data_IF_844269414650
#
_entry.id   IF_844269414650
#
_cell.length_a   1.000
_cell.length_b   1.000
_cell.length_c   1.000
_cell.angle_alpha   90.00
_cell.angle_beta   90.00
_cell.angle_gamma   90.00
#
_symmetry.space_group_name_H-M   'P 1'
#
loop_
_entity.id
_entity.type
_entity.pdbx_description
1 polymer ?
#
# COMPACT_ATOMS: atom_id res chain seq x y z
N UNK A 1 28.25 3.46 15.06
CA UNK A 1 26.93 2.64 15.24
C UNK A 1 26.24 3.03 14.05
N UNK A 2 25.27 4.31 13.94
CA UNK A 2 25.09 4.69 12.80
C UNK A 2 25.21 4.41 11.38
N UNK A 3 26.63 5.56 11.60
CA UNK A 3 27.28 5.41 10.25
C UNK A 3 28.21 3.51 9.89
N UNK A 4 27.67 2.68 10.54
CA UNK A 4 28.31 1.42 10.05
C UNK A 4 26.76 0.96 9.71
N UNK A 5 25.47 1.35 9.88
CA UNK A 5 24.27 1.31 9.20
C UNK A 5 24.15 1.83 8.07
N UNK A 6 24.53 2.99 8.07
CA UNK A 6 24.30 3.16 6.77
C UNK A 6 25.91 3.28 5.86
N UNK A 7 26.37 2.63 6.28
CA UNK A 7 28.20 2.20 5.24
C UNK A 7 27.66 0.54 4.88
N UNK A 8 26.86 -0.11 5.63
CA UNK A 8 27.01 -1.35 5.62
C UNK A 8 28.27 -1.70 6.08
N UNK A 9 29.06 -1.47 7.29
CA UNK A 9 29.86 -2.11 7.84
C UNK A 9 29.42 -2.86 9.18
N UNK A 10 29.31 -4.19 8.80
CA UNK A 10 29.06 -5.05 9.73
C UNK A 10 29.98 -5.29 11.00
N UNK A 11 31.23 -5.45 10.44
CA UNK A 11 32.08 -5.93 11.33
C UNK A 11 32.66 -4.54 12.68
N UNK A 12 32.30 -3.52 12.05
CA UNK A 12 32.52 -2.22 13.16
C UNK A 12 31.01 -2.08 13.63
N UNK A 13 29.88 -2.61 13.23
CA UNK A 13 28.87 -3.06 13.98
C UNK A 13 28.94 -3.62 15.26
N UNK A 14 29.45 -5.07 14.58
CA UNK A 14 29.68 -6.47 15.40
C UNK A 14 30.43 -5.96 16.87
N UNK A 15 31.42 -5.30 16.89
CA UNK A 15 32.59 -4.59 17.58
C UNK A 15 31.86 -3.61 18.51
N UNK A 16 30.84 -2.56 18.20
CA UNK A 16 29.66 -1.81 18.90
C UNK A 16 28.62 -2.64 19.79
N UNK A 17 28.45 -3.95 19.22
CA UNK A 17 27.97 -4.44 19.40
C UNK A 17 28.49 -5.21 20.91
N UNK A 18 29.84 -5.65 20.72
CA UNK A 18 30.18 -6.47 21.94
C UNK A 18 30.76 -6.00 22.98
N UNK A 19 31.46 -4.30 22.33
CA UNK A 19 32.05 -3.72 23.53
C UNK A 19 30.43 -2.97 24.07
N UNK A 20 29.47 -3.21 23.81
CA UNK A 20 28.38 -2.65 24.65
C UNK A 20 27.38 -3.88 24.98
N UNK A 21 27.97 -5.24 25.33
CA UNK A 21 27.25 -6.15 25.98
C UNK A 21 25.91 -6.32 25.43
N UNK A 22 25.84 -5.63 24.38
CA UNK A 22 24.35 -5.86 23.26
C UNK A 22 24.52 -7.67 22.64
N UNK A 23 23.38 -8.51 23.51
CA UNK A 23 23.38 -10.28 23.06
C UNK A 23 21.85 -10.11 21.85
N UNK A 24 22.02 -11.25 21.19
CA UNK A 24 20.67 -11.92 20.75
C UNK A 24 20.00 -11.86 22.19
N UNK A 25 18.80 -11.43 21.63
CA UNK A 25 17.54 -11.82 22.11
C UNK A 25 17.55 -9.85 23.21
N UNK A 26 18.08 -9.02 22.81
CA UNK A 26 17.87 -8.01 23.34
C UNK A 26 16.33 -7.39 23.02
N UNK A 27 15.34 -7.13 23.96
CA UNK A 27 14.36 -5.91 23.99
C UNK A 27 14.33 -5.10 23.20
N UNK A 28 14.24 -4.43 21.67
CA UNK A 28 14.55 -3.30 21.27
C UNK A 28 14.39 -2.15 22.61
N UNK A 29 15.51 -0.71 21.99
CA UNK A 29 15.10 0.15 22.70
C UNK A 29 15.25 1.45 21.86
N UNK A 30 13.65 2.32 22.09
CA UNK A 30 13.22 2.81 21.89
C UNK A 30 13.68 4.55 22.14
N UNK A 31 14.28 4.95 23.05
CA UNK A 31 14.77 6.03 24.00
C UNK A 31 16.56 6.14 23.74
N UNK A 32 16.81 6.96 23.25
CA UNK A 32 18.10 7.33 23.01
C UNK A 32 18.11 7.79 24.72
N UNK A 33 19.74 7.42 25.02
CA UNK A 33 20.27 7.90 26.32
C UNK A 33 21.41 8.53 26.18
N UNK A 34 22.30 9.46 26.97
CA UNK A 34 23.15 10.62 27.12
C UNK A 34 24.63 9.27 26.34
N UNK A 35 24.59 8.44 27.07
CA UNK A 35 25.78 7.45 26.78
C UNK A 35 25.42 5.90 26.06
N UNK A 36 23.70 6.08 25.77
CA UNK A 36 23.70 4.46 25.03
C UNK A 36 23.69 4.37 23.98
N UNK A 37 23.56 2.80 23.09
CA UNK A 37 23.16 2.73 22.05
C UNK A 37 21.91 3.55 21.42
N UNK A 38 22.01 3.87 19.51
CA UNK A 38 20.92 4.46 19.56
C UNK A 38 19.82 3.36 19.68
N UNK A 39 18.72 4.06 19.09
CA UNK A 39 17.31 3.86 19.21
C UNK A 39 17.70 2.84 18.33
N UNK A 40 17.08 0.99 18.77
CA UNK A 40 16.50 0.87 17.77
C UNK A 40 15.75 0.41 16.09
N UNK A 41 15.71 1.58 15.81
CA UNK A 41 14.22 2.09 14.96
C UNK A 41 15.52 3.25 14.28
N UNK A 42 16.12 3.32 14.67
CA UNK A 42 16.85 5.04 14.30
C UNK A 42 18.14 3.75 13.51
N UNK A 43 18.62 2.88 13.71
CA UNK A 43 19.53 1.77 13.29
C UNK A 43 18.85 1.09 12.41
N UNK A 44 18.37 0.65 12.35
CA UNK A 44 16.75 0.33 11.54
C UNK A 44 16.80 1.06 10.35
N UNK A 45 16.10 2.45 10.92
CA UNK A 45 15.58 2.85 9.46
C UNK A 45 17.04 3.28 8.64
N UNK A 46 18.00 3.75 9.17
CA UNK A 46 19.85 4.18 8.55
C UNK A 46 19.60 2.74 7.78
N UNK A 47 19.74 1.89 8.40
CA UNK A 47 20.35 0.76 7.29
C UNK A 47 19.29 0.46 6.23
N UNK A 48 17.96 0.63 6.37
CA UNK A 48 17.12 0.58 5.16
C UNK A 48 17.03 1.77 4.12
N UNK A 49 16.88 2.69 4.82
CA UNK A 49 17.46 3.87 3.54
C UNK A 49 18.13 3.86 2.82
N UNK A 50 19.69 3.31 3.45
CA UNK A 50 20.60 3.06 2.68
C UNK A 50 20.91 1.65 2.18
N UNK A 51 19.94 0.66 1.64
CA UNK A 51 19.46 -0.59 0.96
C UNK A 51 20.62 -1.47 1.70
N UNK A 52 20.93 -1.69 2.65
CA UNK A 52 21.80 -2.12 3.61
C UNK A 52 21.03 -3.91 4.25
N UNK A 53 20.35 -4.20 3.54
CA UNK A 53 20.09 -5.95 3.37
C UNK A 53 20.27 -6.66 4.82
N UNK A 54 21.84 -6.77 5.11
CA UNK A 54 22.50 -7.48 6.06
C UNK A 54 22.86 -6.81 7.42
N UNK A 55 23.22 -5.76 6.73
CA UNK A 55 22.61 -5.18 8.21
C UNK A 55 21.45 -5.39 8.79
N UNK A 56 20.16 -5.00 8.19
CA UNK A 56 19.15 -5.17 8.60
C UNK A 56 18.65 -6.32 8.90
N UNK A 57 18.96 -7.70 8.17
CA UNK A 57 18.80 -8.94 8.97
C UNK A 57 19.83 -9.05 10.13
N UNK A 58 20.88 -8.40 10.60
CA UNK A 58 21.64 -8.66 11.87
C UNK A 58 20.88 -7.65 12.60
N UNK A 59 20.24 -6.69 12.65
CA UNK A 59 19.81 -6.06 13.91
C UNK A 59 18.72 -6.77 14.01
N UNK A 60 17.77 -7.45 13.00
CA UNK A 60 16.60 -8.33 13.46
C UNK A 60 16.70 -9.91 13.94
N UNK A 61 18.07 -9.79 13.80
CA UNK A 61 18.52 -11.11 14.88
C UNK A 61 19.35 -10.58 16.14
N UNK A 62 19.18 -9.59 16.54
CA UNK A 62 20.17 -9.07 17.46
C UNK A 62 18.97 -8.53 18.71
N UNK A 63 17.56 -8.26 18.17
CA UNK A 63 16.32 -7.41 18.75
C UNK A 63 15.43 -8.07 18.73
N UNK A 64 14.65 -8.49 19.61
CA UNK A 64 13.14 -9.01 19.77
C UNK A 64 12.38 -7.74 20.15
N UNK A 65 10.96 -8.22 19.69
CA UNK A 65 9.82 -7.03 19.68
C UNK A 65 10.30 -5.83 19.02
N UNK A 66 11.16 -5.87 17.85
CA UNK A 66 11.04 -4.40 16.87
C UNK A 66 9.50 -4.13 16.61
N UNK A 67 9.17 -2.91 16.68
CA UNK A 67 7.94 -2.30 17.00
C UNK A 67 8.43 -1.32 15.42
N UNK A 68 7.57 -1.56 14.35
CA UNK A 68 7.35 -0.97 13.02
C UNK A 68 7.09 0.11 12.84
N UNK A 69 7.56 1.56 13.38
CA UNK A 69 6.88 2.81 13.53
C UNK A 69 6.90 3.57 12.47
N UNK A 70 6.50 4.70 12.48
CA UNK A 70 6.42 5.66 11.01
C UNK A 70 7.63 5.95 10.41
N UNK A 71 9.13 5.96 11.04
CA UNK A 71 10.27 5.95 10.83
C UNK A 71 10.51 4.68 9.91
N UNK A 72 10.60 3.23 10.81
CA UNK A 72 10.67 2.20 9.67
C UNK A 72 9.76 2.65 8.15
N UNK A 73 8.46 2.92 8.19
CA UNK A 73 7.71 2.91 6.79
C UNK A 73 8.55 4.20 5.98
N UNK A 74 8.29 5.43 6.66
CA UNK A 74 9.13 6.24 5.55
C UNK A 74 10.34 6.06 5.36
N UNK A 75 11.34 5.17 5.81
CA UNK A 75 12.65 4.41 5.23
C UNK A 75 12.24 3.67 3.90
N UNK A 76 11.30 2.33 3.95
CA UNK A 76 10.62 2.01 3.30
C UNK A 76 10.58 2.44 1.71
N UNK A 77 9.32 3.73 2.13
CA UNK A 77 8.98 4.14 1.24
C UNK A 77 10.04 5.11 -0.08
N UNK A 78 11.03 5.69 1.27
CA UNK A 78 12.16 6.63 0.48
C UNK A 78 13.19 5.49 -0.49
N UNK A 79 13.20 4.42 0.16
CA UNK A 79 14.00 3.09 -0.64
C UNK A 79 13.55 1.86 -0.52
N UNK A 80 12.67 1.81 -1.58
CA UNK A 80 11.87 0.70 -1.54
C UNK A 80 12.46 -0.35 -2.47
N UNK A 81 13.58 -0.82 -1.49
CA UNK A 81 14.05 -2.39 -1.46
C UNK A 81 13.17 -3.41 -0.85
N UNK A 82 12.28 -4.49 -2.08
CA UNK A 82 11.41 -5.53 -1.53
C UNK A 82 12.16 -6.58 -1.01
N UNK A 83 13.54 -6.62 -1.49
CA UNK A 83 14.15 -7.64 -0.17
C UNK A 83 14.50 -7.42 1.17
N UNK A 84 14.48 -5.80 1.30
CA UNK A 84 15.19 -5.53 3.07
C UNK A 84 13.28 -5.83 3.50
N UNK A 85 11.75 -5.33 2.84
CA UNK A 85 10.80 -5.55 3.22
C UNK A 85 10.21 -7.14 3.06
N UNK A 86 10.76 -7.88 2.45
CA UNK A 86 10.55 -9.58 2.85
C UNK A 86 11.15 -10.12 4.02
N UNK A 87 12.59 -9.04 4.38
CA UNK A 87 13.08 -9.63 5.54
C UNK A 87 12.25 -8.97 6.87
N UNK A 88 11.86 -7.76 6.65
CA UNK A 88 10.95 -7.10 7.55
C UNK A 88 9.31 -8.19 8.02
N UNK A 89 8.98 -8.52 6.98
CA UNK A 89 7.88 -9.52 6.86
C UNK A 89 7.92 -10.91 7.42
N UNK A 90 9.38 -11.25 7.19
CA UNK A 90 9.14 -12.50 7.65
C UNK A 90 9.47 -12.51 9.84
N UNK A 91 10.08 -11.35 9.71
CA UNK A 91 10.16 -11.10 11.30
C UNK A 91 8.78 -10.90 12.37
N UNK A 92 8.11 -10.19 11.42
CA UNK A 92 6.64 -9.43 11.87
C UNK A 92 5.67 -9.36 10.80
N UNK A 93 4.69 -9.95 10.07
CA UNK A 93 4.01 -9.99 9.16
C UNK A 93 3.04 -9.12 9.16
N UNK A 94 2.68 -8.57 10.45
CA UNK A 94 2.27 -7.09 10.43
C UNK A 94 2.54 -6.34 10.06
N UNK A 95 3.41 -5.61 9.58
CA UNK A 95 3.92 -4.83 8.88
C UNK A 95 3.83 -4.30 7.58
N UNK A 96 2.80 -5.16 7.15
CA UNK A 96 2.43 -4.94 5.71
C UNK A 96 0.27 -4.51 6.70
N UNK A 97 0.39 -4.55 7.67
CA UNK A 97 -0.58 -3.86 7.99
C UNK A 97 -0.98 -3.00 8.80
N UNK A 98 0.50 -2.28 8.51
CA UNK A 98 0.51 -0.48 9.34
C UNK A 98 0.03 0.26 9.21
N UNK A 99 -0.95 1.05 10.00
CA UNK A 99 -1.64 2.03 10.33
C UNK A 99 -1.38 3.05 10.97
N UNK A 100 -1.60 4.42 10.90
CA UNK A 100 -1.61 5.86 11.42
C UNK A 100 -2.68 6.45 11.38
N UNK A 101 -2.77 7.13 13.00
CA UNK A 101 -3.71 8.07 12.85
C UNK A 101 -3.97 8.80 11.96
N UNK A 102 -5.46 8.76 12.10
CA UNK A 102 -6.64 8.81 10.64
C UNK A 102 -6.19 8.16 9.50
N UNK A 103 -6.11 6.11 9.99
CA UNK A 103 -6.41 5.75 9.14
C UNK A 103 -5.92 4.98 8.04
N UNK A 104 -4.64 6.11 7.87
CA UNK A 104 -3.51 6.24 7.22
C UNK A 104 -3.03 4.39 6.93
N UNK A 105 -3.03 3.74 5.82
CA UNK A 105 -1.75 2.66 5.79
C UNK A 105 -0.55 3.08 4.73
N UNK A 106 0.48 1.96 5.35
CA UNK A 106 1.31 1.71 4.67
C UNK A 106 1.07 1.77 2.72
N UNK A 107 -0.27 0.72 2.55
CA UNK A 107 -0.36 0.78 1.22
C UNK A 107 -0.87 1.85 1.07
N UNK A 108 -1.60 2.90 1.05
CA UNK A 108 -2.10 4.30 0.83
C UNK A 108 -0.92 5.50 0.75
N UNK A 109 -0.42 5.39 1.70
CA UNK A 109 1.36 6.80 1.69
C UNK A 109 2.36 5.56 0.62
N UNK A 110 2.44 4.39 0.22
CA UNK A 110 3.19 4.28 -1.26
C UNK A 110 2.43 4.36 -2.42
N UNK A 111 1.08 4.34 -2.11
CA UNK A 111 -0.04 4.83 -3.32
C UNK A 111 0.70 6.22 -4.18
N UNK A 112 1.29 7.13 -2.98
CA UNK A 112 1.41 8.36 -3.36
C UNK A 112 2.75 8.76 -4.23
N UNK A 113 3.72 7.57 -4.20
CA UNK A 113 5.19 7.52 -4.51
C UNK A 113 5.38 7.70 -6.07
N UNK A 114 6.02 8.09 -6.60
CA UNK A 114 6.30 7.55 -7.96
C UNK A 114 6.10 6.24 -8.44
N UNK A 115 5.07 5.94 -9.48
CA UNK A 115 4.99 4.88 -10.12
C UNK A 115 6.30 3.88 -10.30
N UNK A 116 7.31 4.04 -10.73
CA UNK A 116 8.42 3.64 -11.33
C UNK A 116 9.50 3.10 -10.63
N UNK A 117 9.34 3.86 -8.79
CA UNK A 117 9.89 3.33 -8.43
C UNK A 117 9.44 2.67 -7.11
N UNK A 118 8.07 2.76 -6.71
CA UNK A 118 7.46 1.65 -5.69
C UNK A 118 6.20 0.66 -6.01
N UNK A 119 6.16 0.88 -7.53
CA UNK A 119 5.61 -0.36 -7.68
C UNK A 119 5.75 -2.33 -7.21
N UNK A 120 7.00 -2.38 -6.83
CA UNK A 120 7.50 -3.61 -6.94
C UNK A 120 7.18 -3.92 -5.48
N UNK A 121 7.15 -2.56 -4.36
CA UNK A 121 6.82 -2.35 -2.90
C UNK A 121 5.15 -2.86 -3.09
N UNK A 122 4.33 -1.97 -3.43
CA UNK A 122 3.10 -2.23 -3.75
C UNK A 122 2.71 -3.41 -4.31
N UNK A 123 2.98 -3.64 -5.08
CA UNK A 123 2.78 -5.13 -5.68
C UNK A 123 3.33 -6.71 -4.22
N UNK A 124 3.92 -6.20 -3.83
CA UNK A 124 4.57 -6.50 -2.40
C UNK A 124 3.65 -7.12 -1.51
N UNK A 125 3.15 -5.86 -1.17
CA UNK A 125 1.67 -5.59 0.11
C UNK A 125 0.69 -6.32 -0.64
N UNK A 126 0.42 -5.45 -1.74
CA UNK A 126 -0.98 -6.73 -2.11
C UNK A 126 -1.02 -8.06 -2.63
N UNK A 127 -0.04 -8.45 -2.68
CA UNK A 127 0.19 -9.89 -2.21
C UNK A 127 0.36 -10.68 -1.14
N UNK A 128 0.68 -10.10 0.12
CA UNK A 128 0.72 -10.26 1.37
C UNK A 128 -0.66 -9.83 2.01
N UNK A 129 -1.44 -9.39 1.26
CA UNK A 129 -3.15 -9.04 2.04
C UNK A 129 -3.17 -7.60 2.83
N UNK A 130 -1.89 -6.90 2.05
CA UNK A 130 -2.48 -5.45 3.22
C UNK A 130 -3.57 -4.16 2.94
N UNK A 131 -4.32 -4.41 4.03
CA UNK A 131 -5.49 -3.89 4.44
C UNK A 131 -5.91 -2.87 2.95
N UNK A 132 -7.03 -3.19 2.09
CA UNK A 132 -7.02 -2.34 0.92
C UNK A 132 -8.70 -1.87 0.87
N UNK A 133 -9.29 -1.95 2.02
CA UNK A 133 -10.43 -1.38 2.52
C UNK A 133 -10.52 -0.50 3.79
N UNK A 134 -9.32 -0.10 3.98
CA UNK A 134 -9.24 0.99 5.31
C UNK A 134 -8.33 1.80 4.71
N UNK A 135 -8.37 3.36 4.74
CA UNK A 135 -8.14 4.78 5.00
C UNK A 135 -8.85 5.66 5.60
N UNK A 136 -8.00 6.81 5.83
CA UNK A 136 -8.86 7.29 6.94
C UNK A 136 -9.48 8.46 7.05
N UNK A 137 -9.46 8.73 5.77
CA UNK A 137 -10.64 10.07 5.21
C UNK A 137 -12.04 8.83 4.52
N UNK A 138 -13.14 9.44 4.79
CA UNK A 138 -14.05 8.44 4.25
C UNK A 138 -14.46 9.02 2.62
N UNK A 139 -13.81 7.45 1.54
CA UNK A 139 -13.37 7.54 0.65
C UNK A 139 -11.37 7.52 -0.12
N UNK A 140 -10.30 7.22 0.90
CA UNK A 140 -9.36 6.96 0.59
C UNK A 140 -8.78 5.42 1.18
N UNK A 141 -9.65 4.80 0.21
CA UNK A 141 -9.23 3.64 -0.08
C UNK A 141 -7.95 3.18 -0.96
N UNK A 142 -7.15 2.18 -0.46
CA UNK A 142 -6.23 1.87 -1.72
C UNK A 142 -6.40 2.08 -3.44
N UNK A 143 -7.30 1.41 -3.62
CA UNK A 143 -7.38 2.40 -4.81
C UNK A 143 -7.59 3.26 -5.47
N UNK A 144 -8.75 3.70 -4.94
CA UNK A 144 -8.34 5.59 -4.82
C UNK A 144 -7.23 6.15 -4.87
N UNK A 145 -6.41 5.96 -3.45
CA UNK A 145 -5.11 6.47 -3.42
C UNK A 145 -4.28 6.12 -4.70
N UNK A 146 -4.09 4.54 -5.37
CA UNK A 146 -3.24 4.45 -6.26
C UNK A 146 -3.94 5.16 -7.31
N UNK A 147 -4.84 5.81 -7.99
CA UNK A 147 -5.49 6.43 -8.98
C UNK A 147 -4.72 7.88 -8.74
N UNK A 148 -5.00 8.63 -7.78
CA UNK A 148 -4.51 9.87 -7.04
C UNK A 148 -2.89 9.98 -7.52
N UNK A 149 -1.85 8.90 -7.37
CA UNK A 149 -0.82 8.45 -7.41
C UNK A 149 -0.42 8.01 -8.58
N UNK A 150 -1.25 8.14 -9.65
CA UNK A 150 -1.26 8.07 -10.74
C UNK A 150 -0.83 6.15 -11.15
N UNK A 151 -0.73 5.60 -10.01
CA UNK A 151 0.07 4.23 -10.47
C UNK A 151 -0.58 3.43 -11.44
N UNK A 152 0.01 1.90 -11.98
CA UNK A 152 -0.02 1.71 -12.70
C UNK A 152 -0.77 0.65 -12.97
N UNK A 153 -1.81 0.08 -14.35
CA UNK A 153 -3.00 -0.61 -14.74
C UNK A 153 -2.61 -1.75 -13.72
N UNK A 154 -1.76 -2.54 -13.67
CA UNK A 154 -0.92 -3.98 -12.94
C UNK A 154 -1.06 -3.29 -11.49
N UNK A 155 -0.94 -2.40 -11.06
CA UNK A 155 -1.10 -2.29 -9.47
C UNK A 155 -2.52 -2.03 -8.92
N UNK A 156 -3.26 -1.73 -10.04
CA UNK A 156 -4.83 -1.46 -9.60
C UNK A 156 -5.14 -2.84 -9.89
N UNK A 157 -5.26 -3.07 -11.02
CA UNK A 157 -5.84 -4.69 -11.29
C UNK A 157 -5.64 -5.59 -9.74
N UNK A 158 -4.22 -5.53 -9.61
CA UNK A 158 -4.16 -6.14 -8.64
C UNK A 158 -4.69 -5.95 -7.01
N UNK A 159 -4.65 -4.79 -6.70
CA UNK A 159 -5.66 -3.99 -5.63
C UNK A 159 -7.00 -4.98 -5.76
N UNK A 160 -7.60 -4.84 -7.07
CA UNK A 160 -9.31 -4.93 -7.07
C UNK A 160 -9.53 -6.42 -7.27
N UNK A 161 -8.24 -7.14 -7.72
CA UNK A 161 -8.72 -8.67 -7.60
C UNK A 161 -7.98 -9.23 -6.42
N UNK A 162 -7.47 -8.48 -5.15
CA UNK A 162 -7.77 -8.90 -3.62
C UNK A 162 -8.17 -8.45 -2.94
N UNK A 163 -9.64 -7.89 -3.60
CA UNK A 163 -10.73 -7.30 -2.78
C UNK A 163 -10.44 -5.95 -2.40
N UNK A 164 -9.65 -5.02 -3.04
CA UNK A 164 -9.75 -3.51 -2.90
C UNK A 164 -11.24 -2.88 -3.47
N UNK A 165 -11.96 -2.50 -2.73
CA UNK A 165 -13.09 -1.90 -3.28
C UNK A 165 -12.96 -0.64 -4.02
N UNK A 166 -13.57 -0.70 -5.39
CA UNK A 166 -14.01 0.35 -6.18
C UNK A 166 -15.36 1.04 -5.69
N UNK A 167 -15.28 2.48 -5.21
CA UNK A 167 -16.10 3.36 -4.76
C UNK A 167 -15.93 4.62 -5.86
N UNK A 168 -17.44 5.19 -5.43
CA UNK A 168 -17.19 6.43 -6.63
C UNK A 168 -16.62 7.38 -6.57
N UNK A 169 -15.47 7.40 -5.15
CA UNK A 169 -14.16 8.55 -5.53
C UNK A 169 -13.07 7.88 -6.12
N UNK A 170 -13.00 6.53 -6.30
CA UNK A 170 -12.02 5.74 -7.32
C UNK A 170 -12.35 5.70 -8.84
N UNK A 171 -13.80 5.31 -8.95
CA UNK A 171 -13.99 5.97 -10.39
C UNK A 171 -13.96 6.69 -11.34
N UNK A 172 -14.60 7.94 -10.12
CA UNK A 172 -14.67 9.27 -10.37
C UNK A 172 -12.57 9.83 -10.42
N UNK A 173 -12.34 9.28 -9.73
CA UNK A 173 -10.60 9.92 -10.03
C UNK A 173 -9.72 9.36 -11.21
N UNK A 174 -10.63 8.08 -11.58
CA UNK A 174 -9.91 7.49 -12.95
C UNK A 174 -10.39 8.11 -14.24
N UNK A 175 -11.67 8.97 -13.94
CA UNK A 175 -11.74 9.84 -14.87
C UNK A 175 -11.43 10.72 -15.27
N UNK A 176 -10.95 11.73 -13.98
CA UNK A 176 -10.42 13.06 -13.44
C UNK A 176 -8.79 12.86 -14.12
N UNK A 177 -8.37 11.72 -13.97
CA UNK A 177 -6.63 11.26 -14.57
C UNK A 177 -7.10 11.03 -16.31
N UNK A 178 -8.39 10.96 -16.77
CA UNK A 178 -8.35 10.22 -18.44
C UNK A 178 -7.77 9.09 -18.41
N UNK A 179 -7.88 7.75 -16.89
CA UNK A 179 -7.36 6.64 -17.58
C UNK A 179 -8.41 5.65 -18.04
N UNK A 180 -8.54 5.82 -19.72
CA UNK A 180 -9.56 5.13 -20.27
C UNK A 180 -8.86 3.42 -20.16
N UNK A 181 -7.51 3.28 -19.70
CA UNK A 181 -7.20 2.36 -19.26
C UNK A 181 -7.16 1.27 -18.01
N UNK A 182 -7.98 1.97 -17.03
CA UNK A 182 -8.71 1.49 -15.68
C UNK A 182 -9.94 1.38 -16.22
N UNK A 183 -10.80 2.40 -17.11
CA UNK A 183 -11.83 2.39 -17.05
C UNK A 183 -12.39 1.06 -17.40
N UNK A 184 -11.59 0.79 -19.18
CA UNK A 184 -12.06 -0.50 -19.83
C UNK A 184 -11.69 -1.29 -18.40
N UNK A 185 -10.97 -1.60 -17.64
CA UNK A 185 -10.54 -2.93 -16.90
C UNK A 185 -11.66 -3.11 -15.54
N UNK A 186 -12.68 -1.70 -15.67
CA UNK A 186 -13.57 -1.82 -14.55
C UNK A 186 -14.63 -2.42 -15.30
N UNK A 187 -14.70 -1.87 -16.11
CA UNK A 187 -16.07 -2.63 -17.30
C UNK A 187 -16.23 -4.14 -17.85
N UNK A 188 -14.56 -4.46 -17.89
CA UNK A 188 -14.92 -5.67 -18.09
C UNK A 188 -14.51 -6.88 -16.54
N UNK A 189 -14.40 -5.52 -15.30
CA UNK A 189 -14.50 -6.69 -13.96
C UNK A 189 -15.53 -6.75 -13.83
N UNK A 190 -16.52 -5.77 -14.54
CA UNK A 190 -17.59 -5.85 -14.19
C UNK A 190 -18.24 -4.83 -12.87
N UNK A 191 -17.58 -3.75 -12.48
CA UNK A 191 -18.18 -2.21 -11.18
C UNK A 191 -18.85 -1.78 -12.04
N UNK A 192 -19.61 -1.74 -10.72
CA UNK A 192 -21.13 -1.27 -11.08
C UNK A 192 -21.03 -0.65 -9.64
N UNK A 193 -21.71 1.27 -10.10
CA UNK A 193 -21.79 1.68 -8.63
C UNK A 193 -23.01 2.16 -8.30
N UNK A 194 -23.42 3.42 -7.91
CA UNK A 194 -25.03 3.42 -7.63
C UNK A 194 -25.73 4.34 -9.03
N UNK A 195 -26.90 4.15 -8.91
CA UNK A 195 -26.95 5.39 -10.58
C UNK A 195 -27.24 6.77 -10.03
N UNK A 196 -27.16 7.30 -8.62
CA UNK A 196 -26.93 8.45 -8.83
C UNK A 196 -25.39 9.22 -8.81
N UNK A 197 -24.29 8.28 -9.10
CA UNK A 197 -22.90 8.38 -9.44
C UNK A 197 -22.86 8.31 -11.08
N UNK A 198 -24.03 8.02 -11.37
CA UNK A 198 -23.93 8.09 -13.62
C UNK A 198 -23.97 9.59 -13.59
N UNK A 199 -24.65 10.28 -13.52
CA UNK A 199 -24.65 11.66 -13.69
C UNK A 199 -23.46 12.34 -13.44
N UNK A 200 -23.10 12.58 -12.17
CA UNK A 200 -21.02 12.69 -12.06
C UNK A 200 -19.95 12.48 -12.67
N UNK A 201 -20.10 10.98 -12.71
CA UNK A 201 -19.18 10.22 -14.07
C UNK A 201 -19.34 10.99 -15.80
N UNK A 202 -20.68 11.10 -15.75
CA UNK A 202 -20.57 11.75 -17.26
C UNK A 202 -20.51 13.14 -17.44
N UNK A 203 -20.83 14.03 -16.24
CA UNK A 203 -20.64 15.07 -16.07
C UNK A 203 -18.81 15.79 -16.26
N UNK A 204 -18.18 14.99 -15.13
CA UNK A 204 -16.70 14.32 -14.97
C UNK A 204 -16.11 14.49 -16.75
N UNK A 205 -16.76 13.58 -17.35
CA UNK A 205 -16.07 12.73 -18.46
C UNK A 205 -16.18 13.98 -19.51
N UNK A 206 -17.26 14.98 -19.63
CA UNK A 206 -17.74 16.06 -20.65
C UNK A 206 -16.87 17.09 -20.48
N UNK A 207 -16.33 16.95 -18.91
CA UNK A 207 -15.06 18.16 -19.04
C UNK A 207 -13.79 18.03 -19.44
N UNK A 208 -13.69 16.84 -19.66
CA UNK A 208 -12.29 16.26 -20.45
C UNK A 208 -12.61 16.18 -22.20
N UNK A 209 -11.79 17.18 -22.47
CA UNK A 209 -11.71 17.44 -23.91
C UNK A 209 -11.02 16.04 -24.78
N UNK A 210 -11.40 14.69 -24.09
CA UNK A 210 -10.96 13.65 -24.60
C UNK A 210 -12.10 12.14 -24.88
N UNK A 211 -12.19 12.53 -26.12
CA UNK A 211 -13.32 11.95 -26.71
C UNK A 211 -13.81 10.70 -26.54
N UNK A 212 -12.57 9.73 -26.91
CA UNK A 212 -12.72 8.27 -26.30
C UNK A 212 -12.98 7.93 -24.70
N UNK A 213 -12.55 8.75 -23.89
CA UNK A 213 -13.11 8.71 -22.53
C UNK A 213 -14.61 8.97 -22.40
N UNK A 214 -14.98 10.17 -22.90
CA UNK A 214 -16.62 10.32 -22.64
C UNK A 214 -16.96 9.27 -23.49
N UNK A 215 -16.99 8.74 -24.59
CA UNK A 215 -17.25 7.72 -25.41
C UNK A 215 -17.59 6.46 -24.30
N UNK A 216 -16.27 6.23 -23.83
CA UNK A 216 -16.07 5.25 -22.99
C UNK A 216 -16.71 4.73 -21.31
N UNK A 217 -16.92 6.05 -20.96
CA UNK A 217 -17.69 6.79 -19.84
C UNK A 217 -19.37 6.53 -19.74
N UNK A 218 -19.27 6.59 -21.27
CA UNK A 218 -21.24 6.80 -21.62
C UNK A 218 -21.75 4.92 -21.46
N UNK A 219 -20.36 4.76 -22.32
CA UNK A 219 -20.90 3.19 -22.38
C UNK A 219 -20.91 2.30 -21.30
N UNK A 220 -20.36 2.55 -20.31
CA UNK A 220 -19.58 1.92 -19.09
C UNK A 220 -20.92 1.82 -18.35
N UNK A 221 -21.54 3.05 -18.22
CA UNK A 221 -22.65 3.94 -17.42
C UNK A 221 -24.23 3.09 -18.37
N UNK A 222 -24.00 3.27 -19.74
CA UNK A 222 -25.48 3.18 -20.25
C UNK A 222 -26.69 1.94 -19.49
N UNK A 223 -25.53 0.99 -18.86
CA UNK A 223 -26.57 -0.25 -18.54
C UNK A 223 -27.03 -0.53 -17.35
N UNK A 224 -26.60 0.45 -16.12
CA UNK A 224 -26.58 0.48 -14.80
C UNK A 224 -28.58 0.94 -14.24
N UNK A 225 -28.87 0.14 -14.39
CA UNK A 225 -30.36 -0.01 -14.14
C UNK A 225 -31.00 -0.07 -12.31
N UNK A 226 -32.00 0.85 -11.84
CA UNK A 226 -32.45 0.79 -10.54
C UNK A 226 -32.74 -0.69 -10.51
N UNK A 227 -31.82 -1.22 -9.58
CA UNK A 227 -31.94 -2.37 -8.29
C UNK A 227 -32.81 -1.50 -7.33
N UNK A 228 -34.31 -1.98 -7.46
CA UNK A 228 -34.75 -1.32 -6.10
C UNK A 228 -34.65 -1.72 -4.71
N UNK A 229 -34.25 -1.11 -3.98
CA UNK A 229 -34.44 -1.15 -2.54
C UNK A 229 -33.26 -1.92 -1.64
N UNK A 230 -32.28 -2.04 -2.67
CA UNK A 230 -30.75 -3.16 -1.65
C UNK A 230 -30.24 -1.63 -1.45
N UNK A 231 -29.76 -1.79 0.16
CA UNK A 231 -28.39 -1.01 0.70
C UNK A 231 -26.81 -1.54 -0.07
N UNK A 232 -27.01 -0.84 -1.33
CA UNK A 232 -25.59 -1.31 -2.17
C UNK A 232 -24.20 -0.31 -1.66
N UNK A 233 -24.03 -0.89 -0.14
CA UNK A 233 -22.36 -0.45 0.35
C UNK A 233 -22.17 -1.02 -1.31
N UNK A 234 -20.81 -0.46 -1.82
CA UNK A 234 -20.56 -0.75 -2.99
C UNK A 234 -19.57 -1.72 -3.14
N UNK A 235 -20.00 -2.66 -3.84
CA UNK A 235 -20.01 -4.32 -4.32
C UNK A 235 -18.68 -4.32 -3.50
N UNK A 236 -18.43 -4.98 -2.59
CA UNK A 236 -17.56 -5.64 -2.04
C UNK A 236 -17.42 -7.02 -3.01
N UNK A 237 -16.31 -7.01 -3.67
CA UNK A 237 -15.65 -8.28 -4.88
C UNK A 237 -15.95 -9.37 -4.02
N UNK A 238 -16.13 -9.50 -3.00
CA UNK A 238 -16.61 -11.03 -2.24
C UNK A 238 -17.94 -11.38 -2.87
N UNK A 239 -18.80 -10.66 -2.98
CA UNK A 239 -20.15 -11.17 -2.99
C UNK A 239 -20.19 -12.04 -4.37
N UNK A 240 -19.89 -11.22 -5.78
CA UNK A 240 -19.56 -11.95 -7.17
C UNK A 240 -18.27 -12.71 -7.22
N UNK A 241 -17.53 -13.00 -6.47
CA UNK A 241 -16.53 -14.27 -6.41
C UNK A 241 -16.89 -15.35 -5.86
N UNK A 242 -17.64 -14.93 -4.32
CA UNK A 242 -18.53 -16.07 -3.84
C UNK A 242 -19.49 -16.73 -4.62
N UNK A 243 -20.18 -15.53 -5.63
CA UNK A 243 -20.81 -16.57 -6.57
C UNK A 243 -20.14 -17.01 -7.66
N UNK A 244 -19.44 -17.23 -8.08
CA UNK A 244 -18.62 -17.60 -9.50
C UNK A 244 -18.27 -18.82 -9.23
N UNK A 245 -17.10 -18.79 -8.03
CA UNK A 245 -16.21 -19.57 -7.73
C UNK A 245 -16.74 -20.48 -6.43
N UNK A 246 -17.81 -19.76 -5.41
CA UNK A 246 -18.01 -20.67 -4.21
C UNK A 246 -19.38 -21.85 -4.99
N UNK A 247 -19.73 -22.23 -5.94
CA UNK A 247 -20.24 -22.64 -6.21
C UNK A 247 -19.33 -24.29 -6.86
N UNK A 248 -18.11 -24.68 -6.17
CA UNK A 248 -17.25 -26.04 -6.56
C UNK A 248 -17.19 -26.61 -4.74
N UNK A 249 -17.73 -27.71 -4.98
CA UNK A 249 -17.69 -28.90 -3.78
C UNK A 249 -17.47 -28.53 -2.32
#
# INVERSE_FOLDING_TARGET
MLDACASGDITALRRFFEARSIRRGLKAVYIATANGAPPTNALLATAIMNGKLEIVSFLLEMYDGISFDSSIITALLDHPDTAILESLYKYDDKIVQTEWDNQITFVTLACERPPNKIAPLLLFLVEHDAALDTGGLPFHFAVHAALCGNQSLRVIEAMIRKGGPVYRAAALQAVLRERVDVIEFFMQYGVELRIDDVQCLRDEADKTENPELVKLVYTWTSGWREEAGGENRGLTVGRKLKQLFGRRG
#
